data_IF_123918350107
#
_entry.id   IF_123918350107
#
_cell.length_a   1.000
_cell.length_b   1.000
_cell.length_c   1.000
_cell.angle_alpha   90.00
_cell.angle_beta   90.00
_cell.angle_gamma   90.00
#
_symmetry.space_group_name_H-M   'P 1'
#
loop_
_entity.id
_entity.type
_entity.pdbx_description
1 polymer ?
#
# COMPACT_ATOMS: atom_id res chain seq x y z
N UNK A 1 1.36 4.71 -12.53
CA UNK A 1 2.50 3.92 -11.96
C UNK A 1 2.47 4.25 -10.16
N UNK A 2 2.40 3.10 -9.93
CA UNK A 2 3.33 2.82 -8.53
C UNK A 2 2.03 3.32 -7.03
N UNK A 3 1.39 2.84 -6.39
CA UNK A 3 0.30 2.73 -5.11
C UNK A 3 0.59 2.22 -4.26
N UNK A 4 0.85 1.11 -4.19
CA UNK A 4 0.50 -0.46 -3.16
C UNK A 4 0.46 0.32 -1.34
N UNK A 5 -0.48 -0.03 -0.96
CA UNK A 5 -2.18 0.44 -0.67
C UNK A 5 -2.45 1.60 -1.02
N UNK A 6 -2.26 1.92 0.21
CA UNK A 6 -2.59 3.52 0.79
C UNK A 6 -0.46 3.89 0.87
N UNK A 7 0.35 3.15 0.95
CA UNK A 7 2.00 3.07 1.71
C UNK A 7 2.24 3.27 0.49
N UNK A 8 1.94 2.86 -1.13
CA UNK A 8 2.54 3.54 -2.03
C UNK A 8 1.80 4.29 -2.95
N UNK A 9 0.18 4.80 -2.40
CA UNK A 9 -0.34 6.13 -2.18
C UNK A 9 0.22 7.21 -1.81
N UNK A 10 0.83 7.51 -0.79
CA UNK A 10 1.52 8.56 0.37
C UNK A 10 2.83 8.19 -0.57
N UNK A 11 3.62 7.19 -0.84
CA UNK A 11 4.43 7.13 -0.85
C UNK A 11 5.22 8.10 -2.56
N UNK A 12 4.33 7.56 -3.36
CA UNK A 12 4.02 8.47 -5.00
C UNK A 12 3.77 9.79 -5.17
N UNK A 13 3.12 9.99 -4.10
CA UNK A 13 2.60 11.68 -3.96
C UNK A 13 3.76 12.64 -3.66
N UNK A 14 4.94 12.43 -2.65
CA UNK A 14 5.58 13.09 -2.81
C UNK A 14 6.64 13.20 -3.94
N UNK A 15 6.62 12.38 -5.11
CA UNK A 15 7.80 12.99 -5.67
C UNK A 15 7.78 14.10 -6.51
N UNK A 16 9.19 14.83 -6.72
CA UNK A 16 9.03 16.46 -7.18
C UNK A 16 8.34 16.15 -8.50
N UNK A 17 7.80 17.15 -8.82
CA UNK A 17 7.65 17.59 -10.11
C UNK A 17 9.04 17.26 -10.62
N UNK A 18 9.16 16.69 -12.28
CA UNK A 18 10.56 16.65 -12.69
C UNK A 18 11.40 17.64 -12.64
N UNK A 19 12.57 17.75 -12.75
CA UNK A 19 13.45 19.14 -12.63
C UNK A 19 13.26 19.95 -13.53
N UNK A 20 12.57 19.05 -14.96
CA UNK A 20 12.40 20.32 -15.97
C UNK A 20 11.28 21.21 -16.07
N UNK A 21 10.28 20.93 -14.93
CA UNK A 21 8.88 21.81 -14.57
C UNK A 21 9.14 22.63 -13.19
N UNK A 22 10.35 22.38 -12.63
CA UNK A 22 10.97 23.11 -11.23
C UNK A 22 11.46 24.04 -11.95
N UNK A 23 12.53 23.64 -13.29
CA UNK A 23 13.82 24.14 -13.51
C UNK A 23 12.78 25.49 -14.95
N UNK A 24 12.22 25.16 -15.06
CA UNK A 24 11.31 25.94 -16.45
C UNK A 24 10.66 27.36 -15.14
N UNK A 25 9.73 27.00 -14.09
CA UNK A 25 9.67 27.59 -13.40
C UNK A 25 10.79 28.78 -12.68
N UNK A 26 11.90 28.14 -12.29
CA UNK A 26 13.08 29.02 -12.60
C UNK A 26 13.27 29.41 -13.70
N UNK A 27 13.79 28.95 -14.63
CA UNK A 27 14.35 29.92 -15.69
C UNK A 27 13.26 31.02 -16.52
N UNK A 28 11.98 30.65 -15.81
CA UNK A 28 11.39 32.31 -16.12
C UNK A 28 11.90 33.63 -15.09
N UNK A 29 12.93 33.16 -14.19
CA UNK A 29 12.41 34.14 -12.67
C UNK A 29 14.28 34.15 -13.08
N UNK A 30 14.94 33.56 -13.76
CA UNK A 30 16.79 33.53 -14.01
C UNK A 30 17.30 33.69 -15.84
N UNK A 31 16.15 34.29 -16.50
CA UNK A 31 16.28 34.80 -17.37
C UNK A 31 18.01 36.07 -17.21
N UNK A 32 18.20 36.20 -16.55
CA UNK A 32 19.43 36.84 -15.85
C UNK A 32 20.60 36.27 -15.72
N UNK A 33 21.52 35.42 -15.64
CA UNK A 33 22.87 34.90 -15.49
C UNK A 33 23.78 34.10 -16.34
N UNK A 34 23.72 34.59 -17.67
CA UNK A 34 25.24 34.01 -18.01
C UNK A 34 25.12 32.52 -18.56
N UNK A 35 25.11 32.26 -19.34
CA UNK A 35 26.03 31.29 -20.22
C UNK A 35 26.97 30.28 -19.74
N UNK A 36 26.39 29.08 -19.43
CA UNK A 36 27.46 27.71 -20.00
C UNK A 36 26.55 26.77 -20.46
N UNK A 37 27.40 25.62 -21.24
CA UNK A 37 26.58 24.87 -21.42
C UNK A 37 26.72 23.59 -20.81
N UNK A 38 25.36 23.54 -19.65
CA UNK A 38 25.31 22.56 -18.72
C UNK A 38 25.39 21.19 -19.63
N UNK A 39 26.28 20.24 -19.54
CA UNK A 39 26.14 18.88 -20.29
C UNK A 39 25.16 18.01 -19.03
N UNK A 40 23.66 18.47 -19.03
CA UNK A 40 22.95 18.09 -18.27
C UNK A 40 22.84 16.04 -18.79
N UNK A 41 23.86 15.29 -17.55
CA UNK A 41 23.34 14.02 -17.72
C UNK A 41 21.91 13.41 -17.77
N UNK A 42 21.29 13.12 -18.40
CA UNK A 42 19.78 12.32 -18.28
C UNK A 42 19.55 11.80 -16.78
N UNK A 43 18.99 12.62 -16.06
CA UNK A 43 18.56 11.54 -14.52
C UNK A 43 17.90 9.99 -14.79
N UNK A 44 18.60 9.17 -14.04
CA UNK A 44 18.11 8.29 -14.08
C UNK A 44 16.76 8.08 -13.56
N UNK A 45 15.94 7.73 -14.61
CA UNK A 45 14.67 7.96 -13.51
C UNK A 45 14.54 6.57 -12.79
N UNK A 46 14.06 6.85 -11.42
CA UNK A 46 14.20 5.54 -10.62
C UNK A 46 12.86 4.47 -11.21
N UNK A 47 13.43 3.52 -11.64
CA UNK A 47 12.32 2.38 -12.32
C UNK A 47 11.54 1.54 -11.61
N UNK A 48 10.30 1.85 -12.41
CA UNK A 48 9.41 0.51 -12.44
C UNK A 48 8.38 0.06 -10.93
N UNK A 49 7.61 -0.97 -10.92
CA UNK A 49 6.25 -0.36 -9.97
C UNK A 49 6.93 -0.56 -8.86
N UNK A 50 6.01 -0.10 -7.52
CA UNK A 50 5.72 -0.42 -6.02
C UNK A 50 5.20 -1.99 -6.01
N UNK A 51 4.47 -1.83 -6.66
CA UNK A 51 3.34 -2.98 -6.83
C UNK A 51 3.86 -4.01 -7.73
N UNK A 52 3.89 -4.97 -7.35
CA UNK A 52 4.96 -5.84 -8.21
C UNK A 52 3.53 -7.29 -8.72
N UNK A 53 4.11 -7.65 -10.16
CA UNK A 53 3.27 -8.66 -10.43
C UNK A 53 2.36 -9.37 -9.75
N UNK A 54 1.57 -10.53 -9.31
CA UNK A 54 1.38 -11.59 -8.31
C UNK A 54 2.24 -12.67 -8.07
N UNK A 55 2.17 -12.49 -6.76
CA UNK A 55 3.21 -14.05 -7.00
C UNK A 55 2.62 -15.32 -7.47
N UNK A 56 3.95 -15.96 -8.34
CA UNK A 56 3.38 -17.30 -8.75
C UNK A 56 4.57 -18.28 -7.94
N UNK A 57 3.79 -18.97 -6.25
CA UNK A 57 4.01 -19.92 -5.98
C UNK A 57 4.60 -21.35 -6.79
N UNK A 58 5.75 -21.26 -6.48
CA UNK A 58 6.23 -22.74 -7.23
C UNK A 58 6.91 -23.90 -6.14
N UNK A 59 6.55 -25.30 -6.45
CA UNK A 59 7.01 -25.95 -5.34
C UNK A 59 8.23 -26.59 -4.67
N UNK A 60 8.72 -26.89 -3.96
CA UNK A 60 9.97 -26.79 -3.29
C UNK A 60 11.01 -27.91 -4.59
N UNK A 61 12.08 -28.01 -4.78
CA UNK A 61 12.54 -29.25 -5.61
C UNK A 61 11.97 -30.70 -4.72
N UNK A 62 11.94 -32.11 -4.77
CA UNK A 62 12.07 -32.81 -3.95
C UNK A 62 12.80 -32.65 -3.19
N UNK A 63 13.97 -33.17 -3.06
CA UNK A 63 15.05 -33.03 -2.43
C UNK A 63 15.58 -31.56 -1.45
N UNK A 64 15.05 -30.94 -1.68
CA UNK A 64 14.78 -29.14 -1.05
C UNK A 64 14.40 -29.02 0.44
N UNK A 65 15.59 -29.05 1.47
CA UNK A 65 15.52 -29.08 2.82
C UNK A 65 15.04 -27.70 2.90
N UNK A 66 13.44 -27.15 3.70
CA UNK A 66 13.45 -25.86 4.09
C UNK A 66 14.16 -25.89 5.05
N UNK A 67 14.47 -24.00 5.24
CA UNK A 67 15.72 -23.66 5.93
C UNK A 67 14.46 -23.35 7.48
N UNK A 68 14.72 -22.38 8.22
CA UNK A 68 14.50 -22.19 9.60
C UNK A 68 13.09 -21.35 9.47
N UNK A 69 12.04 -21.78 10.59
CA UNK A 69 11.11 -20.67 10.65
C UNK A 69 11.48 -19.24 10.63
N UNK A 70 11.13 -18.38 10.10
CA UNK A 70 11.20 -16.83 9.87
C UNK A 70 10.09 -15.96 10.48
N UNK A 71 8.95 -16.59 10.56
CA UNK A 71 7.91 -16.03 10.38
C UNK A 71 6.85 -16.91 11.07
N UNK A 72 5.34 -16.74 11.56
CA UNK A 72 4.52 -17.54 11.48
C UNK A 72 3.09 -16.27 11.74
N UNK A 73 2.09 -16.67 11.09
CA UNK A 73 1.05 -15.71 10.98
C UNK A 73 -0.18 -16.51 11.28
N UNK A 74 -0.65 -16.14 12.47
CA UNK A 74 -2.08 -16.58 12.35
C UNK A 74 -3.21 -16.11 11.91
N UNK A 75 -4.21 -16.53 10.56
CA UNK A 75 -4.59 -16.10 9.58
C UNK A 75 -5.75 -15.40 10.37
N UNK A 76 -6.73 -16.06 11.15
CA UNK A 76 -8.16 -15.47 11.54
C UNK A 76 -7.32 -14.37 12.58
N UNK A 77 -6.59 -14.35 13.29
CA UNK A 77 -6.21 -12.98 13.99
C UNK A 77 -5.75 -12.17 13.13
N UNK A 78 -4.97 -12.55 12.08
CA UNK A 78 -4.56 -11.33 10.99
C UNK A 78 -5.39 -10.92 9.88
N UNK A 79 -6.62 -11.56 9.47
CA UNK A 79 -7.78 -10.77 8.68
C UNK A 79 -7.92 -9.86 8.98
N UNK A 80 -7.47 -8.91 8.09
CA UNK A 80 -8.54 -7.33 8.20
C UNK A 80 -8.02 -6.69 8.67
N UNK A 81 -7.25 -6.70 10.07
CA UNK A 81 -6.61 -5.75 10.44
C UNK A 81 -6.16 -4.39 9.65
N UNK A 82 -5.90 -4.76 8.26
CA UNK A 82 -5.58 -3.49 7.85
C UNK A 82 -6.73 -2.44 7.67
N UNK A 83 -8.24 -2.70 7.61
CA UNK A 83 -9.69 -2.01 7.53
C UNK A 83 -9.31 -1.17 8.87
N UNK A 84 -8.12 -1.54 10.02
CA UNK A 84 -8.28 -0.36 11.08
C UNK A 84 -7.04 -0.05 11.48
N UNK A 85 -6.37 1.16 10.39
CA UNK A 85 -5.28 1.98 10.37
C UNK A 85 -5.41 3.21 10.78
N UNK A 86 -6.42 3.62 11.27
CA UNK A 86 -6.16 5.18 12.02
C UNK A 86 -8.25 5.19 11.96
N UNK A 87 -8.33 5.51 13.63
CA UNK A 87 -9.75 6.22 13.52
C UNK A 87 -9.90 7.94 13.80
N UNK A 88 -11.15 8.27 13.11
CA UNK A 88 -10.88 9.50 12.60
C UNK A 88 -12.95 9.63 12.49
N UNK A 89 -12.97 10.70 13.21
CA UNK A 89 -14.35 11.48 12.67
C UNK A 89 -14.98 11.72 11.35
N UNK A 90 -15.19 11.13 11.16
CA UNK A 90 -16.17 11.19 9.65
C UNK A 90 -17.64 11.65 9.92
N UNK A 91 -17.94 13.28 9.67
CA UNK A 91 -18.95 13.75 9.69
C UNK A 91 -19.11 13.77 11.61
N UNK A 92 -19.95 13.25 12.08
CA UNK A 92 -20.83 12.94 13.33
C UNK A 92 -20.14 11.55 14.23
N UNK A 93 -19.94 10.50 12.91
CA UNK A 93 -19.21 8.95 12.69
C UNK A 93 -17.81 9.02 13.15
N UNK A 94 -17.57 8.28 14.11
CA UNK A 94 -16.09 7.90 14.49
C UNK A 94 -16.05 6.23 14.07
N UNK A 95 -15.10 6.77 12.90
CA UNK A 95 -14.81 5.34 12.04
C UNK A 95 -13.18 5.20 11.88
N UNK A 96 -13.01 3.56 12.23
CA UNK A 96 -11.68 3.16 11.32
C UNK A 96 -11.56 3.47 9.83
N UNK A 97 -10.30 3.87 9.75
CA UNK A 97 -9.76 3.77 7.85
C UNK A 97 -8.76 3.27 8.19
N UNK A 98 -9.40 2.25 6.72
CA UNK A 98 -8.38 1.15 6.19
C UNK A 98 -8.33 1.26 4.64
N UNK A 99 -7.84 0.09 4.38
CA UNK A 99 -7.70 -0.21 2.86
C UNK A 99 -7.89 -1.31 2.85
N UNK A 100 -8.62 -2.17 1.24
CA UNK A 100 -9.19 -3.44 1.21
C UNK A 100 -8.74 -2.78 -1.09
N UNK A 101 -8.52 -4.16 -1.66
CA UNK A 101 -8.19 -4.48 -2.64
C UNK A 101 -9.18 -5.69 -3.22
N UNK A 102 -9.16 -5.24 -4.73
CA UNK A 102 -9.77 -6.45 -4.82
C UNK A 102 -8.73 -7.88 -5.74
N UNK A 103 -8.96 -9.27 -5.41
CA UNK A 103 -8.27 -10.06 -5.76
C UNK A 103 -7.21 -10.34 -6.83
N UNK A 104 -7.25 -8.98 -7.77
CA UNK A 104 -6.11 -8.78 -8.60
C UNK A 104 -5.27 -7.95 -8.43
N UNK A 105 -5.61 -6.95 -7.17
CA UNK A 105 -4.53 -6.22 -6.54
C UNK A 105 -4.32 -5.12 -7.72
N UNK A 106 -5.75 -4.48 -8.26
CA UNK A 106 -5.93 -3.62 -9.70
C UNK A 106 -6.34 -2.43 -9.38
N UNK A 107 -7.55 -2.59 -8.46
CA UNK A 107 -8.16 -1.07 -7.65
C UNK A 107 -7.76 -1.41 -6.23
N UNK A 108 -8.27 -0.02 -5.73
CA UNK A 108 -7.91 -0.14 -4.09
C UNK A 108 -9.03 0.48 -3.71
N UNK A 109 -9.40 0.52 -2.28
CA UNK A 109 -10.59 0.93 -1.50
C UNK A 109 -10.21 1.78 -0.07
N UNK A 110 -10.25 2.85 0.23
CA UNK A 110 -10.72 2.98 0.76
C UNK A 110 -11.79 2.49 2.23
N UNK A 111 -11.65 1.96 3.36
CA UNK A 111 -12.23 1.43 3.81
C UNK A 111 -12.36 2.34 5.05
N UNK A 112 -14.17 2.21 5.41
CA UNK A 112 -14.42 2.79 6.80
C UNK A 112 -15.58 1.85 7.34
N UNK A 113 -14.41 1.47 8.45
CA UNK A 113 -15.38 0.32 9.66
C UNK A 113 -15.78 1.05 10.81
N UNK A 114 -16.44 0.45 10.98
CA UNK A 114 -17.27 0.58 12.89
C UNK A 114 -18.16 -0.59 13.38
N UNK A 115 -18.44 -1.01 14.45
CA UNK A 115 -19.11 -2.56 14.55
C UNK A 115 -20.30 -2.19 13.81
N UNK A 116 -21.27 -1.65 13.17
CA UNK A 116 -21.99 -1.94 12.46
C UNK A 116 -21.93 -2.07 10.79
N UNK A 117 -20.65 -2.12 10.41
CA UNK A 117 -20.08 -2.44 9.44
C UNK A 117 -18.97 -1.19 8.94
N UNK A 118 -18.57 -2.15 7.29
CA UNK A 118 -17.59 -1.73 6.76
C UNK A 118 -18.23 -0.99 5.36
N UNK A 119 -18.03 -0.16 5.35
CA UNK A 119 -18.12 0.90 3.89
C UNK A 119 -17.05 0.97 3.21
N UNK A 120 -16.88 0.30 1.52
CA UNK A 120 -15.72 0.54 0.98
C UNK A 120 -16.48 1.92 -0.32
N UNK A 121 -14.85 2.92 -0.67
CA UNK A 121 -15.14 3.59 -1.40
C UNK A 121 -13.80 3.93 -2.38
N UNK A 122 -14.30 3.53 -3.48
CA UNK A 122 -12.72 3.19 -3.98
C UNK A 122 -12.30 4.93 -4.26
N UNK A 123 -10.51 3.95 -4.40
CA UNK A 123 -9.38 5.14 -3.66
C UNK A 123 -9.48 5.98 -5.24
N UNK A 124 -9.95 5.77 -6.79
CA UNK A 124 -9.82 6.28 -8.09
C UNK A 124 -8.24 6.30 -8.11
N UNK A 125 -8.02 6.76 -9.47
CA UNK A 125 -6.68 6.95 -9.78
C UNK A 125 -5.69 7.65 -9.09
N UNK A 126 -4.32 7.36 -8.62
CA UNK A 126 -3.28 8.07 -8.23
C UNK A 126 -3.38 9.70 -8.29
N UNK A 127 -2.67 10.17 -9.91
CA UNK A 127 -3.22 11.38 -10.10
C UNK A 127 -4.14 12.55 -9.25
N UNK A 128 -5.32 11.69 -9.55
CA UNK A 128 -6.53 12.28 -8.77
C UNK A 128 -6.56 12.42 -7.51
N UNK A 129 -5.79 11.39 -7.08
CA UNK A 129 -5.31 11.48 -5.42
C UNK A 129 -4.47 12.62 -5.45
N UNK A 130 -3.62 13.00 -6.03
CA UNK A 130 -2.03 13.80 -5.85
C UNK A 130 -2.88 15.25 -6.27
N UNK A 131 -3.51 15.24 -7.38
CA UNK A 131 -4.30 16.62 -7.29
C UNK A 131 -5.24 17.18 -7.21
N UNK A 132 -6.75 16.40 -7.70
CA UNK A 132 -7.81 17.26 -7.13
C UNK A 132 -8.26 16.53 -5.84
N UNK A 133 -7.72 15.72 -4.97
CA UNK A 133 -8.19 14.33 -4.57
C UNK A 133 -9.51 13.61 -4.55
N UNK A 134 -10.17 13.03 -4.28
CA UNK A 134 -11.10 11.73 -4.49
C UNK A 134 -11.98 11.88 -3.59
N UNK A 135 -13.29 11.82 -4.00
CA UNK A 135 -14.23 11.70 -3.35
C UNK A 135 -14.73 10.69 -3.06
N UNK A 136 -15.04 10.25 -1.66
CA UNK A 136 -15.28 8.93 -1.14
C UNK A 136 -16.26 9.35 -0.56
N UNK A 137 -17.67 8.43 -0.88
CA UNK A 137 -18.91 8.46 -0.04
C UNK A 137 -18.91 7.72 1.07
N UNK A 138 -19.63 8.18 2.50
CA UNK A 138 -18.90 6.96 3.75
C UNK A 138 -20.61 6.93 3.38
N UNK A 139 -21.55 7.58 3.68
CA UNK A 139 -22.88 7.40 3.06
C UNK A 139 -23.74 8.16 2.43
N UNK A 140 -25.38 8.38 2.31
CA UNK A 140 -26.29 9.30 2.06
C UNK A 140 -25.74 10.91 2.00
N UNK A 141 -25.19 11.30 3.16
CA UNK A 141 -25.03 12.57 3.98
C UNK A 141 -23.98 12.94 4.03
N UNK A 142 -22.82 11.81 3.90
CA UNK A 142 -21.33 11.99 4.14
C UNK A 142 -20.33 11.22 3.12
N UNK A 143 -19.81 12.56 2.76
CA UNK A 143 -18.52 12.50 1.93
C UNK A 143 -17.62 13.40 2.13
N UNK A 144 -16.16 12.48 1.78
CA UNK A 144 -14.75 13.08 2.13
C UNK A 144 -14.10 13.35 1.14
N UNK A 145 -13.73 14.48 0.85
CA UNK A 145 -12.79 14.59 -0.48
C UNK A 145 -11.13 13.88 0.25
N UNK A 146 -10.35 13.01 -0.23
CA UNK A 146 -8.69 12.13 0.09
C UNK A 146 -7.95 13.10 -0.81
N UNK A 147 -7.53 13.45 -0.59
CA UNK A 147 -6.12 14.23 -1.07
C UNK A 147 -4.67 14.01 -0.78
N UNK A 148 -3.37 13.90 -1.86
CA UNK A 148 -2.35 13.73 -0.95
C UNK A 148 -1.51 14.64 -1.25
N UNK A 149 -0.92 15.61 -0.20
CA UNK A 149 0.45 16.86 -0.82
C UNK A 149 1.08 16.24 -0.64
N UNK A 150 1.81 16.12 -1.48
CA UNK A 150 3.91 15.79 -2.11
C UNK A 150 4.25 16.53 -0.96
N UNK A 151 5.47 15.75 -0.81
CA UNK A 151 6.48 16.04 -0.29
C UNK A 151 7.78 15.52 -0.80
N UNK A 152 8.49 17.09 -1.64
CA UNK A 152 9.49 16.42 -2.78
C UNK A 152 10.65 15.62 -2.53
N UNK A 153 10.89 15.96 -0.99
CA UNK A 153 12.32 15.68 -0.23
C UNK A 153 12.14 14.06 0.45
N UNK A 154 10.65 13.79 0.78
CA UNK A 154 10.45 12.51 1.52
C UNK A 154 9.29 12.04 1.25
N UNK A 155 8.91 11.38 -0.05
CA UNK A 155 8.18 11.06 -0.22
C UNK A 155 7.01 10.15 0.00
N UNK A 156 7.69 9.42 0.48
CA UNK A 156 7.72 7.87 1.20
C UNK A 156 6.70 8.32 2.55
N UNK A 157 7.64 9.46 3.23
CA UNK A 157 7.48 9.47 5.18
C UNK A 157 6.77 11.08 5.42
N UNK A 158 6.73 12.08 4.11
CA UNK A 158 6.84 13.07 4.40
C UNK A 158 5.93 14.00 4.07
N UNK A 159 5.19 13.10 3.13
CA UNK A 159 3.76 13.52 2.23
C UNK A 159 2.94 13.70 3.37
N UNK A 160 1.12 14.40 3.14
CA UNK A 160 0.67 14.54 3.73
C UNK A 160 -0.47 14.15 3.24
N UNK A 161 -1.61 13.41 3.52
CA UNK A 161 -2.55 12.56 3.81
C UNK A 161 -3.95 14.03 4.05
N UNK A 162 -4.68 14.43 3.26
CA UNK A 162 -5.51 15.52 3.36
C UNK A 162 -6.88 14.90 3.58
N UNK A 163 -7.93 14.74 4.25
CA UNK A 163 -9.11 14.27 4.70
C UNK A 163 -10.53 15.79 4.99
N UNK A 164 -11.11 16.26 3.80
CA UNK A 164 -11.78 17.38 4.00
C UNK A 164 -13.05 17.07 3.42
N UNK A 165 -14.39 17.67 4.40
CA UNK A 165 -15.83 17.22 4.39
C UNK A 165 -15.73 17.72 2.71
N UNK A 166 -16.84 17.05 1.77
CA UNK A 166 -17.01 17.59 0.89
C UNK A 166 -17.88 18.65 0.89
N UNK A 167 -18.15 19.60 -0.28
CA UNK A 167 -19.50 20.30 -0.26
C UNK A 167 -20.47 20.00 -0.42
N UNK A 168 -21.35 20.19 0.70
CA UNK A 168 -22.61 19.74 1.68
C UNK A 168 -22.44 18.71 2.87
N UNK A 169 -20.89 18.11 3.63
CA UNK A 169 -20.92 17.34 4.09
C UNK A 169 -20.48 18.52 5.23
N UNK A 170 -21.26 18.01 6.42
CA UNK A 170 -20.39 18.33 8.05
C UNK A 170 -19.28 17.67 8.27
N UNK A 171 -18.31 18.36 9.19
CA UNK A 171 -17.61 17.42 9.72
C UNK A 171 -16.36 18.09 9.89
N UNK A 172 -15.10 17.29 10.95
CA UNK A 172 -13.69 18.23 10.79
C UNK A 172 -13.24 18.15 9.67
N UNK A 173 -12.28 18.25 9.20
CA UNK A 173 -11.16 18.31 8.32
C UNK A 173 -10.04 17.91 9.30
N UNK A 174 -9.09 16.58 8.84
CA UNK A 174 -8.17 16.15 8.99
C UNK A 174 -7.09 16.09 8.16
N UNK A 175 -5.23 16.12 8.53
CA UNK A 175 -4.36 16.26 8.23
C UNK A 175 -3.72 14.79 9.10
N UNK A 176 -2.76 13.72 8.04
CA UNK A 176 -2.76 13.10 8.46
C UNK A 176 -0.75 12.86 7.81
N UNK A 177 0.38 12.63 8.46
CA UNK A 177 1.84 12.12 8.03
C UNK A 177 1.50 11.19 7.31
N UNK A 178 2.10 10.89 6.18
CA UNK A 178 1.88 9.55 5.38
C UNK A 178 2.88 8.40 6.04
N UNK A 179 4.04 9.14 6.67
CA UNK A 179 4.76 8.47 7.66
C UNK A 179 4.14 7.42 8.82
N UNK A 180 3.01 8.57 9.63
CA UNK A 180 2.03 8.12 10.73
C UNK A 180 1.08 6.85 9.67
N UNK A 181 0.86 7.05 8.63
CA UNK A 181 -0.01 5.54 8.13
C UNK A 181 0.63 5.07 8.02
N UNK A 182 2.10 4.71 7.40
CA UNK A 182 2.84 3.78 7.69
C UNK A 182 3.07 2.76 8.55
N UNK A 183 3.59 3.90 9.95
CA UNK A 183 3.95 3.24 11.10
C UNK A 183 2.96 2.51 11.64
N UNK A 184 1.29 2.70 11.61
CA UNK A 184 0.30 2.35 11.86
C UNK A 184 -0.32 1.20 11.01
N UNK A 185 -0.03 1.12 9.79
CA UNK A 185 0.06 0.24 8.82
C UNK A 185 1.18 -1.19 9.40
N UNK A 186 2.42 -0.80 9.38
CA UNK A 186 2.94 -1.57 9.75
C UNK A 186 3.04 -2.24 11.19
N UNK A 187 2.06 -1.46 12.30
CA UNK A 187 1.65 -2.24 13.48
C UNK A 187 0.91 -3.14 13.32
N UNK A 188 -0.14 -3.07 12.22
CA UNK A 188 -1.31 -3.96 11.94
C UNK A 188 -0.44 -5.44 11.61
N UNK A 189 0.77 -4.94 10.48
CA UNK A 189 1.09 -5.97 9.66
C UNK A 189 1.88 -7.45 10.89
N UNK A 190 1.73 -8.92 10.40
CA UNK A 190 3.02 -9.18 11.09
C UNK A 190 4.24 -9.26 10.60
N UNK A 191 5.50 -8.78 11.06
CA UNK A 191 6.60 -8.90 10.44
C UNK A 191 7.43 -10.07 10.52
N UNK A 192 7.95 -10.51 9.85
CA UNK A 192 9.71 -11.49 9.52
C UNK A 192 10.45 -10.82 8.96
N UNK A 193 11.69 -11.66 9.25
CA UNK A 193 13.30 -10.71 8.29
C UNK A 193 13.87 -11.69 7.69
N UNK A 194 14.28 -11.72 7.05
CA UNK A 194 14.98 -12.67 5.76
C UNK A 194 15.98 -11.83 4.87
N UNK A 195 17.25 -12.64 4.78
CA UNK A 195 18.53 -12.24 4.09
C UNK A 195 18.79 -10.14 4.92
N UNK A 196 18.41 -10.01 5.94
CA UNK A 196 18.34 -8.47 6.00
C UNK A 196 17.66 -7.71 6.49
N UNK A 197 16.28 -8.14 5.73
CA UNK A 197 15.62 -7.26 5.43
C UNK A 197 14.39 -7.47 6.50
N UNK A 198 13.52 -6.68 6.36
CA UNK A 198 12.18 -7.04 7.09
C UNK A 198 10.79 -6.78 5.80
N UNK A 199 10.41 -7.34 6.14
CA UNK A 199 8.85 -7.71 5.28
C UNK A 199 7.63 -7.92 6.44
N UNK A 200 6.80 -7.40 5.84
CA UNK A 200 5.45 -7.01 6.39
C UNK A 200 4.08 -7.90 5.62
N UNK A 201 3.35 -8.77 6.51
CA UNK A 201 2.19 -9.26 5.90
C UNK A 201 1.18 -8.62 5.95
N UNK A 202 0.17 -8.48 5.50
CA UNK A 202 -1.18 -8.32 5.21
C UNK A 202 -1.53 -9.42 5.06
N UNK A 203 -3.18 -10.08 5.61
CA UNK A 203 -3.65 -10.67 5.16
C UNK A 203 -4.95 -10.41 5.46
N UNK A 204 -5.64 -10.50 4.49
CA UNK A 204 -7.32 -9.57 4.70
C UNK A 204 -8.52 -9.76 3.02
N UNK A 205 -9.65 -10.13 3.59
CA UNK A 205 -10.70 -10.61 2.61
C UNK A 205 -10.53 -9.06 0.91
N UNK A 206 -10.67 -10.50 -0.21
CA UNK A 206 -10.77 -9.29 -1.47
C UNK A 206 -12.06 -8.74 -1.50
N UNK A 207 -12.10 -7.29 -2.55
CA UNK A 207 -13.31 -6.44 -2.26
C UNK A 207 -13.75 -7.21 -3.89
N UNK A 208 -15.37 -7.27 -3.95
CA UNK A 208 -16.14 -7.62 -5.46
C UNK A 208 -15.68 -6.89 -6.33
N UNK A 209 -16.14 -7.54 -7.30
CA UNK A 209 -15.24 -6.16 -8.74
C UNK A 209 -16.51 -5.10 -8.82
N UNK A 210 -17.52 -5.23 -8.40
CA UNK A 210 -18.55 -4.16 -7.90
C UNK A 210 -18.09 -2.85 -7.00
N UNK A 211 -16.92 -3.69 -6.07
CA UNK A 211 -16.67 -2.51 -5.24
C UNK A 211 -17.56 -2.51 -3.77
N UNK A 212 -18.87 -3.21 -3.80
CA UNK A 212 -19.83 -2.92 -2.85
C UNK A 212 -19.54 -3.67 -1.81
N UNK A 213 -19.17 -4.82 -1.42
CA UNK A 213 -18.71 -6.09 -0.49
C UNK A 213 -17.32 -6.63 -0.91
N UNK A 214 -17.25 -7.30 0.19
CA UNK A 214 -15.91 -8.81 0.50
C UNK A 214 -16.73 -10.02 -0.12
N UNK A 215 -15.77 -10.00 -1.18
CA UNK A 215 -15.54 -11.30 -2.12
C UNK A 215 -14.67 -12.53 -0.34
N UNK A 216 -15.57 -14.00 -0.14
CA UNK A 216 -15.24 -14.91 0.23
C UNK A 216 -13.51 -14.80 0.04
N UNK A 217 -13.15 -15.08 -1.20
CA UNK A 217 -11.37 -14.95 -1.45
C UNK A 217 -10.70 -13.70 -0.17
N UNK A 218 -9.42 -14.40 -0.51
CA UNK A 218 -8.32 -13.42 0.79
C UNK A 218 -7.25 -13.80 -0.06
N UNK A 219 -6.28 -12.66 0.23
CA UNK A 219 -5.06 -12.31 -0.16
C UNK A 219 -3.66 -12.09 0.69
N UNK A 220 -2.40 -12.52 0.56
CA UNK A 220 -2.06 -11.87 1.60
C UNK A 220 -1.04 -10.39 0.66
N UNK A 221 -0.29 -9.86 1.36
CA UNK A 221 0.22 -8.97 1.01
C UNK A 221 1.62 -8.42 1.11
N UNK A 222 2.95 -9.06 0.75
CA UNK A 222 3.84 -8.88 1.56
C UNK A 222 4.64 -7.53 1.04
N UNK A 223 5.39 -6.44 2.21
CA UNK A 223 5.55 -5.76 1.85
C UNK A 223 7.01 -5.23 2.24
N UNK A 224 8.11 -5.37 1.91
CA UNK A 224 9.82 -4.38 2.21
C UNK A 224 9.40 -2.68 1.50
N UNK A 225 9.46 -2.19 3.14
CA UNK A 225 9.67 -0.58 2.86
C UNK A 225 11.07 -0.14 2.87
N UNK A 226 11.26 0.74 2.16
CA UNK A 226 12.90 1.02 1.68
C UNK A 226 12.27 2.09 1.06
N UNK A 227 11.98 3.34 1.71
CA UNK A 227 11.40 5.02 1.02
C UNK A 227 10.84 4.48 -0.22
N UNK A 228 11.58 4.99 -1.22
CA UNK A 228 11.10 5.33 -2.82
C UNK A 228 11.60 4.12 -2.89
N UNK A 229 12.51 3.06 -2.67
CA UNK A 229 12.74 1.65 -3.18
C UNK A 229 11.61 0.54 -2.96
N UNK A 230 10.94 0.78 -1.59
CA UNK A 230 9.84 0.32 -1.16
C UNK A 230 9.36 -0.56 -2.10
N UNK A 231 8.43 -2.08 -2.10
CA UNK A 231 7.96 -2.84 -2.61
C UNK A 231 7.28 -3.75 -2.15
N UNK A 232 6.31 -4.13 -2.63
CA UNK A 232 4.83 -4.87 -2.50
C UNK A 232 4.55 -6.20 -3.31
N UNK A 233 4.32 -7.09 -2.96
CA UNK A 233 4.06 -8.59 -3.45
C UNK A 233 3.01 -9.09 -3.20
N UNK A 234 1.39 -8.90 -3.87
CA UNK A 234 0.61 -9.64 -3.53
C UNK A 234 0.49 -11.15 -4.03
N UNK A 235 0.01 -11.71 -3.11
CA UNK A 235 -0.70 -13.39 -3.77
C UNK A 235 -1.58 -14.13 -2.64
N UNK A 236 -2.38 -14.29 -4.06
CA UNK A 236 -3.58 -15.01 -3.73
C UNK A 236 -3.42 -16.27 -2.46
N UNK A 237 -4.75 -16.10 -1.57
CA UNK A 237 -4.66 -17.40 -0.57
C UNK A 237 -4.67 -18.79 -1.29
N UNK A 238 -5.77 -18.91 -2.63
CA UNK A 238 -5.82 -20.11 -3.34
C UNK A 238 -4.72 -20.29 -4.21
N UNK A 239 -3.55 -19.55 -4.04
CA UNK A 239 -2.16 -20.04 -5.01
C UNK A 239 -1.32 -21.03 -4.02
N UNK A 240 -1.64 -21.48 -2.54
CA UNK A 240 -1.20 -22.11 -1.97
C UNK A 240 -1.82 -23.01 -1.18
N UNK A 241 -1.45 -24.02 -2.13
CA UNK A 241 -2.23 -25.46 -1.07
C UNK A 241 -1.82 -25.69 0.13
N UNK A 242 -3.08 -26.42 0.88
CA UNK A 242 -3.09 -26.32 2.42
C UNK A 242 -1.87 -27.63 2.54
N UNK A 243 -1.70 -26.79 3.65
CA UNK A 243 -0.36 -28.23 4.31
C UNK A 243 1.43 -28.30 3.48
N UNK A 244 0.92 -27.86 1.84
CA UNK A 244 2.36 -27.71 0.90
C UNK A 244 2.71 -26.77 1.00
N UNK A 245 4.11 -26.42 0.95
CA UNK A 245 5.08 -26.05 1.12
C UNK A 245 5.06 -25.09 -0.35
N UNK A 246 5.50 -23.78 -0.76
CA UNK A 246 5.71 -23.13 -1.84
C UNK A 246 6.79 -22.35 -1.73
N UNK A 247 7.71 -22.02 -2.61
CA UNK A 247 8.79 -20.94 -2.73
C UNK A 247 8.15 -19.91 -3.64
N UNK A 248 8.28 -18.53 -2.79
CA UNK A 248 8.05 -17.14 -3.58
C UNK A 248 9.49 -16.41 -3.65
N UNK A 249 9.44 -15.62 -4.99
CA UNK A 249 10.43 -14.52 -4.66
C UNK A 249 9.99 -13.22 -4.23
N UNK A 250 10.69 -12.25 -2.88
CA UNK A 250 10.31 -11.04 -2.63
C UNK A 250 11.68 -10.29 -3.01
N UNK A 251 12.05 -10.15 -4.29
CA UNK A 251 12.67 -9.06 -4.68
C UNK A 251 14.19 -9.54 -4.54
N UNK A 252 14.70 -10.41 -4.81
CA UNK A 252 15.47 -11.35 -4.43
C UNK A 252 16.09 -12.29 -3.52
N UNK A 253 14.93 -11.90 -2.92
CA UNK A 253 14.56 -12.62 -1.02
C UNK A 253 13.78 -13.92 -1.61
N UNK A 254 14.16 -15.53 -1.73
CA UNK A 254 13.57 -16.66 -1.35
C UNK A 254 13.09 -16.49 -0.25
N UNK A 255 11.95 -16.87 -0.53
CA UNK A 255 11.06 -18.04 0.91
C UNK A 255 10.24 -18.96 0.87
N UNK A 256 9.92 -19.72 1.59
CA UNK A 256 9.14 -20.77 1.80
C UNK A 256 8.03 -20.55 2.21
N UNK A 257 6.93 -20.47 2.11
CA UNK A 257 4.99 -20.27 2.66
C UNK A 257 4.48 -21.82 2.67
N UNK A 258 4.12 -22.01 3.60
CA UNK A 258 3.00 -23.42 3.72
C UNK A 258 1.82 -22.51 4.82
N UNK A 259 0.61 -22.67 3.96
CA UNK A 259 -0.62 -22.33 4.72
C UNK A 259 -0.90 -23.48 5.63
N UNK A 260 -1.48 -23.36 6.79
CA UNK A 260 -0.78 -24.95 7.61
C UNK A 260 -2.94 -25.24 7.41
N UNK A 261 -3.44 -26.29 7.74
CA UNK A 261 -4.73 -26.77 8.29
C UNK A 261 -5.19 -26.45 9.45
N UNK A 262 -4.39 -25.67 10.77
CA UNK A 262 -4.62 -25.00 11.90
C UNK A 262 -4.94 -23.85 11.48
N UNK A 263 -5.07 -22.99 10.46
CA UNK A 263 -5.06 -21.78 10.05
C UNK A 263 -3.76 -20.73 10.33
N UNK A 264 -2.52 -21.14 10.01
CA UNK A 264 -1.03 -20.55 9.87
C UNK A 264 -0.90 -20.03 8.90
N UNK A 265 0.15 -19.18 8.33
CA UNK A 265 1.20 -19.01 7.39
C UNK A 265 2.43 -19.29 8.14
N UNK A 266 3.16 -19.92 8.01
CA UNK A 266 4.34 -20.28 8.14
C UNK A 266 5.22 -20.04 6.85
N UNK A 267 6.23 -18.84 7.08
CA UNK A 267 7.42 -18.21 6.49
C UNK A 267 8.15 -18.89 7.15
N UNK A 268 9.52 -19.70 5.90
CA UNK A 268 10.87 -20.06 6.14
C UNK A 268 11.45 -20.06 5.14
N UNK A 269 13.05 -20.16 5.64
CA UNK A 269 14.52 -19.52 4.62
C UNK A 269 14.48 -20.60 3.65
N UNK A 270 14.95 -20.57 2.39
CA UNK A 270 15.26 -21.39 1.65
C UNK A 270 17.07 -21.45 1.14
N UNK A 271 17.56 -22.50 1.66
CA UNK A 271 18.81 -22.19 1.57
C UNK A 271 19.49 -22.50 0.32
#
# INVERSE_FOLDING_TARGET
>A
MRNTLILAALVAAGRPVSAAGVESLRNLAEQSFLQAPLLVRPAQTPSEPVLQPPLEPTPPRPDATLGAELGRVNLAAQLDRNLSVANRLFGARALDLGVATDAAFSKFYLAFSNAQGTVLAALGDLNQLRGSGVNARIDAATVYNFRVKANIFNPARGSTLKMSPAPGTSGPAHDMKTGAVLDAARARATLFSADGREFWVFYGRDVLPDGLDFAATRSFLFVHEDGMSSKAWPLAEAALALDAPAIVDLGGTRVSLTRTADGFLVVRDVP
#
